data_IF_924514352857
#
_entry.id   IF_924514352857
#
_cell.length_a   1.000
_cell.length_b   1.000
_cell.length_c   1.000
_cell.angle_alpha   90.00
_cell.angle_beta   90.00
_cell.angle_gamma   90.00
#
_symmetry.space_group_name_H-M   'P 1'
#
loop_
_entity.id
_entity.type
_entity.pdbx_description
1 polymer ?
#
# COMPACT_ATOMS: atom_id res chain seq x y z
N UNK A 1 6.46 35.07 13.43
CA UNK A 1 6.52 33.94 12.95
C UNK A 1 5.47 33.22 13.67
N UNK A 2 4.53 32.71 13.36
CA UNK A 2 3.51 31.78 14.66
C UNK A 2 4.01 30.18 14.22
N UNK A 3 4.21 29.94 15.66
CA UNK A 3 4.87 28.97 16.15
C UNK A 3 4.35 27.18 15.20
N UNK A 4 4.96 26.37 15.23
CA UNK A 4 4.31 25.17 14.46
C UNK A 4 3.67 24.57 15.53
N UNK A 5 2.29 24.08 16.16
CA UNK A 5 1.83 23.47 17.21
C UNK A 5 1.81 22.39 17.30
N UNK A 6 2.66 22.06 18.40
CA UNK A 6 2.80 20.32 19.23
C UNK A 6 1.05 19.80 18.54
N UNK A 7 1.74 18.74 17.81
CA UNK A 7 1.05 17.52 16.95
C UNK A 7 1.12 16.53 18.56
N UNK A 8 0.08 16.94 19.60
CA UNK A 8 0.27 15.92 20.58
C UNK A 8 0.21 14.66 19.93
N UNK A 9 1.63 13.80 20.27
CA UNK A 9 1.51 12.50 20.47
C UNK A 9 0.16 11.49 21.05
N UNK A 10 -1.09 11.52 20.36
CA UNK A 10 -1.59 10.78 20.63
C UNK A 10 -0.90 8.91 20.86
N UNK A 11 -0.04 8.61 21.81
CA UNK A 11 -0.12 6.90 21.76
C UNK A 11 -1.30 6.44 21.64
N UNK A 12 -1.79 5.91 20.79
CA UNK A 12 -2.98 4.92 20.36
C UNK A 12 -2.21 3.39 20.88
N UNK A 13 -2.10 2.90 22.50
CA UNK A 13 -1.90 1.59 22.44
C UNK A 13 -2.24 0.62 21.79
N UNK A 14 -1.76 0.21 20.86
CA UNK A 14 -1.80 -1.03 20.51
C UNK A 14 -1.64 -2.44 20.91
N UNK A 15 -2.89 -2.42 21.86
CA UNK A 15 -3.14 -4.04 22.56
C UNK A 15 -3.24 -4.53 21.63
N UNK A 16 -2.78 -5.95 20.81
CA UNK A 16 -2.87 -6.79 20.12
C UNK A 16 -2.63 -7.09 18.80
N UNK A 17 -1.51 -6.38 18.63
CA UNK A 17 -0.84 -6.60 16.93
C UNK A 17 0.47 -7.04 17.32
N UNK A 18 0.71 -8.04 17.32
CA UNK A 18 2.09 -9.06 17.23
C UNK A 18 2.05 -9.10 15.96
N UNK A 19 3.60 -8.15 15.42
CA UNK A 19 4.34 -8.32 14.00
C UNK A 19 4.34 -9.28 13.49
N UNK A 20 3.61 -10.24 12.48
CA UNK A 20 3.99 -11.06 11.98
C UNK A 20 5.33 -11.57 12.15
N UNK A 21 6.25 -12.35 12.57
CA UNK A 21 7.19 -12.95 13.00
C UNK A 21 7.84 -12.88 11.36
N UNK A 22 8.68 -11.74 10.83
CA UNK A 22 8.87 -12.08 9.63
C UNK A 22 9.56 -10.48 9.08
N UNK A 23 9.97 -9.39 10.04
CA UNK A 23 10.59 -8.32 9.99
C UNK A 23 11.31 -7.88 8.75
N UNK A 24 11.97 -9.07 7.86
CA UNK A 24 12.98 -8.48 6.44
C UNK A 24 12.43 -8.06 5.65
N UNK A 25 11.02 -8.04 5.15
CA UNK A 25 11.26 -8.25 3.88
C UNK A 25 10.23 -6.73 3.15
N UNK A 26 10.32 -5.98 4.09
CA UNK A 26 9.73 -4.73 3.42
C UNK A 26 10.47 -3.71 2.62
N UNK A 27 11.78 -4.47 2.18
CA UNK A 27 12.75 -3.83 1.41
C UNK A 27 12.74 -4.11 -0.18
N UNK A 28 12.15 -5.08 -0.43
CA UNK A 28 12.79 -6.20 -1.55
C UNK A 28 11.09 -6.14 -2.88
N UNK A 29 10.81 -4.82 -3.65
CA UNK A 29 10.02 -4.85 -4.58
C UNK A 29 10.58 -4.41 -5.91
N UNK A 30 11.72 -4.36 -6.37
CA UNK A 30 12.54 -4.54 -7.09
C UNK A 30 13.19 -5.76 -7.73
N UNK A 31 12.09 -6.63 -8.51
CA UNK A 31 12.29 -8.01 -9.01
C UNK A 31 13.70 -9.10 -8.97
N UNK A 32 13.31 -9.72 -7.43
CA UNK A 32 15.12 -10.91 -7.85
C UNK A 32 15.55 -11.18 -6.32
N UNK A 33 14.69 -11.41 -5.46
CA UNK A 33 15.68 -12.78 -4.88
C UNK A 33 16.91 -12.14 -3.95
N UNK A 34 16.44 -12.33 -2.53
CA UNK A 34 17.67 -12.26 -1.62
C UNK A 34 17.08 -13.00 -0.36
N UNK A 35 17.46 -14.10 0.09
CA UNK A 35 17.82 -14.82 1.00
C UNK A 35 16.42 -15.35 1.86
N UNK A 36 15.56 -14.85 1.40
CA UNK A 36 14.62 -15.82 2.07
C UNK A 36 13.73 -16.49 0.59
N UNK A 37 13.13 -17.67 0.42
CA UNK A 37 12.85 -18.60 -0.17
C UNK A 37 11.77 -18.00 -0.95
N UNK A 38 11.44 -18.22 -1.95
CA UNK A 38 9.93 -17.78 -2.73
C UNK A 38 8.80 -17.47 -1.68
N UNK A 39 8.50 -16.66 -0.63
CA UNK A 39 7.03 -16.91 0.21
C UNK A 39 6.57 -17.76 -0.91
N UNK A 40 5.26 -18.56 -0.84
CA UNK A 40 4.09 -19.19 -1.08
C UNK A 40 2.72 -18.24 -1.24
N UNK A 41 3.34 -17.42 -0.33
CA UNK A 41 1.92 -15.86 -0.69
C UNK A 41 1.84 -14.72 -1.39
N UNK A 42 2.95 -14.97 -2.45
CA UNK A 42 2.64 -14.00 -3.88
C UNK A 42 3.46 -12.27 -3.39
N UNK A 43 3.39 -11.38 -4.40
CA UNK A 43 4.01 -10.25 -3.69
C UNK A 43 2.96 -9.23 -2.55
N UNK A 44 3.51 -9.02 -1.58
CA UNK A 44 3.42 -8.48 -0.39
C UNK A 44 2.42 -6.83 -0.36
N UNK A 45 3.56 -6.15 -1.69
CA UNK A 45 2.75 -4.59 -1.94
C UNK A 45 1.73 -4.55 -2.81
N UNK A 46 0.46 -3.97 -2.51
CA UNK A 46 0.09 -3.36 -3.51
C UNK A 46 0.14 -2.95 -4.59
N UNK A 47 0.13 -2.72 -6.01
CA UNK A 47 0.19 -2.17 -6.84
C UNK A 47 -0.79 -2.45 -8.21
N UNK A 48 -1.06 -1.89 -8.84
CA UNK A 48 -1.86 -1.39 -10.52
C UNK A 48 -0.07 -1.65 -11.68
N UNK A 49 -0.90 -2.42 -12.70
CA UNK A 49 0.42 -2.70 -13.48
C UNK A 49 0.30 -1.60 -14.60
N UNK A 50 1.42 -1.37 -15.50
CA UNK A 50 1.77 -0.13 -16.47
C UNK A 50 0.66 -0.28 -17.62
N UNK A 51 -0.07 0.64 -18.00
CA UNK A 51 -0.95 0.11 -18.80
C UNK A 51 -0.17 -0.94 -20.18
N UNK A 52 1.21 -0.99 -20.53
CA UNK A 52 1.72 -2.04 -21.10
C UNK A 52 1.89 -3.69 -20.16
N UNK A 53 1.21 -3.50 -18.94
CA UNK A 53 1.12 -4.84 -18.70
C UNK A 53 -0.26 -5.51 -17.77
N UNK A 54 -0.99 -4.22 -18.36
CA UNK A 54 -2.13 -4.27 -18.35
C UNK A 54 -3.18 -5.66 -18.69
N UNK A 55 -3.25 -6.87 -17.67
CA UNK A 55 -3.77 -7.97 -18.29
C UNK A 55 -5.11 -8.26 -18.90
N UNK A 56 -5.63 -7.15 -18.58
CA UNK A 56 -7.28 -7.16 -19.11
C UNK A 56 -7.38 -6.33 -20.80
N UNK A 57 -6.47 -5.21 -20.88
CA UNK A 57 -6.76 -4.72 -22.08
C UNK A 57 -5.38 -3.60 -22.02
N UNK A 58 -4.22 -4.83 -22.92
CA UNK A 58 -2.66 -4.23 -23.34
C UNK A 58 -2.92 -2.78 -23.72
N UNK A 59 -2.24 -1.96 -23.14
CA UNK A 59 -2.23 -0.28 -23.53
C UNK A 59 -2.91 0.40 -23.19
N UNK A 60 -3.86 -0.06 -22.02
CA UNK A 60 -4.89 0.69 -21.39
C UNK A 60 -4.60 0.64 -19.89
N UNK A 61 -4.85 1.99 -18.83
CA UNK A 61 -4.91 2.01 -17.91
C UNK A 61 -5.30 0.90 -17.26
N UNK A 62 -5.11 -0.27 -16.34
CA UNK A 62 -5.87 -1.10 -15.42
C UNK A 62 -5.98 -0.28 -14.58
N UNK A 63 -7.85 -0.54 -14.04
CA UNK A 63 -8.38 -0.44 -12.38
C UNK A 63 -8.39 -1.37 -11.43
N UNK A 64 -7.71 -0.95 -10.46
CA UNK A 64 -7.72 -1.96 -9.55
C UNK A 64 -8.36 -1.30 -8.29
N UNK A 65 -9.32 -1.98 -7.65
CA UNK A 65 -9.99 -1.87 -6.14
C UNK A 65 -9.61 -2.77 -5.21
N UNK A 66 -9.29 -1.65 -3.87
CA UNK A 66 -9.12 -1.73 -2.67
C UNK A 66 -9.71 -1.56 -1.48
N UNK A 67 -9.42 -1.81 -0.44
CA UNK A 67 -10.56 -1.29 1.12
C UNK A 67 -8.75 -1.57 1.96
N UNK A 68 -9.04 -0.08 2.60
CA UNK A 68 -7.79 0.27 3.67
C UNK A 68 -9.30 -0.37 4.94
N UNK A 69 -7.51 -1.78 5.68
CA UNK A 69 -8.14 -2.29 6.42
C UNK A 69 -7.43 -2.12 7.82
N UNK A 70 -6.95 -1.10 8.19
CA UNK A 70 -6.08 -0.46 9.48
C UNK A 70 -5.88 1.34 9.28
N UNK A 71 -5.54 1.98 10.37
CA UNK A 71 -5.04 3.02 10.60
C UNK A 71 -3.43 3.46 9.90
N UNK A 72 -3.39 4.58 8.91
CA UNK A 72 -1.89 4.41 8.23
C UNK A 72 -1.06 4.25 9.13
N UNK A 73 0.12 3.82 9.01
CA UNK A 73 1.75 5.02 9.59
C UNK A 73 2.07 5.52 8.93
N UNK A 74 2.75 6.57 9.38
CA UNK A 74 4.06 7.37 8.60
C UNK A 74 5.29 7.41 8.94
N UNK A 75 5.71 7.31 8.38
CA UNK A 75 8.17 7.45 8.22
C UNK A 75 8.04 8.34 6.87
N UNK A 76 9.65 8.52 7.59
CA UNK A 76 10.27 9.06 6.53
C UNK A 76 11.39 8.33 6.24
N UNK A 77 11.53 7.92 5.07
CA UNK A 77 12.53 6.98 4.31
C UNK A 77 13.18 7.97 3.47
N UNK A 78 14.49 7.15 3.35
CA UNK A 78 15.36 7.27 2.26
C UNK A 78 14.96 6.85 0.74
N UNK A 79 15.76 7.44 -0.33
CA UNK A 79 15.36 6.98 -1.41
C UNK A 79 15.81 5.69 -1.43
N UNK A 80 15.50 4.43 -2.47
CA UNK A 80 15.89 2.99 -2.48
C UNK A 80 17.58 3.50 -3.01
N UNK A 81 18.52 2.83 -2.48
CA UNK A 81 19.98 2.57 -3.17
C UNK A 81 20.86 1.09 -3.35
N UNK A 82 21.02 0.83 -4.12
CA UNK A 82 21.85 -0.43 -4.49
C UNK A 82 23.11 -0.76 -3.98
N UNK A 83 23.26 -1.33 -2.86
CA UNK A 83 24.30 -1.72 -1.93
C UNK A 83 25.14 -2.37 -2.91
N UNK A 84 26.55 -1.98 -2.67
CA UNK A 84 27.43 -2.52 -4.37
C UNK A 84 27.71 -3.64 -4.05
N UNK A 85 28.09 -4.53 -2.75
CA UNK A 85 28.51 -5.55 -2.48
C UNK A 85 27.44 -6.50 -2.26
N UNK A 86 26.08 -6.69 -1.90
CA UNK A 86 24.75 -7.02 -1.32
C UNK A 86 24.28 -7.63 -2.67
N UNK A 87 24.29 -8.75 -3.70
CA UNK A 87 23.90 -8.98 -4.87
C UNK A 87 21.99 -8.83 -4.14
N UNK A 88 21.17 -8.20 -5.75
CA UNK A 88 19.87 -7.78 -5.31
C UNK A 88 19.53 -6.93 -4.35
N UNK A 89 20.54 -6.19 -3.56
CA UNK A 89 20.61 -5.49 -2.35
C UNK A 89 19.47 -4.40 -3.21
N UNK A 90 18.35 -3.79 -2.89
CA UNK A 90 17.78 -2.38 -3.03
C UNK A 90 17.32 -2.54 -1.39
N UNK A 91 17.48 -1.03 -1.09
CA UNK A 91 16.91 -0.95 0.38
C UNK A 91 16.26 0.55 0.40
N UNK A 92 15.15 0.75 1.27
CA UNK A 92 15.28 2.01 1.24
C UNK A 92 15.18 2.33 3.08
N UNK A 93 15.75 2.51 3.27
CA UNK A 93 16.50 2.93 5.10
C UNK A 93 15.46 3.87 5.28
N UNK A 94 14.88 3.57 7.10
CA UNK A 94 14.45 4.54 7.61
C UNK A 94 15.51 5.75 7.76
N UNK A 95 14.86 6.73 7.48
CA UNK A 95 14.96 8.24 8.07
C UNK A 95 15.79 8.75 9.87
N UNK A 96 16.75 7.90 10.34
CA UNK A 96 16.83 7.84 11.91
C UNK A 96 16.12 8.78 12.39
N UNK A 97 16.65 10.30 11.65
CA UNK A 97 17.07 11.72 12.41
C UNK A 97 14.78 11.94 12.41
N UNK A 98 14.67 12.15 11.07
CA UNK A 98 13.32 12.19 10.77
C UNK A 98 12.28 11.42 11.49
N UNK A 99 12.41 9.97 11.98
CA UNK A 99 11.56 9.28 12.73
C UNK A 99 12.12 9.34 14.03
N UNK A 100 12.84 10.28 14.72
CA UNK A 100 13.11 10.22 15.73
C UNK A 100 13.62 8.82 16.71
N UNK A 101 14.65 8.18 15.87
CA UNK A 101 15.13 6.80 16.14
C UNK A 101 16.80 7.62 16.58
N UNK A 102 17.02 8.25 16.24
CA UNK A 102 18.58 9.06 16.34
C UNK A 102 18.74 10.26 16.15
N UNK A 103 19.77 11.18 17.21
CA UNK A 103 19.92 12.45 16.63
C UNK A 103 20.19 12.42 15.38
N UNK A 104 20.88 11.77 15.12
CA UNK A 104 22.39 11.93 13.66
C UNK A 104 21.40 10.59 12.43
N UNK A 105 21.32 11.02 11.09
CA UNK A 105 21.28 9.86 10.39
C UNK A 105 22.49 9.96 8.98
N UNK A 106 23.27 8.98 8.83
CA UNK A 106 24.25 8.92 8.16
C UNK A 106 23.90 9.70 6.75
N UNK A 107 22.39 9.51 6.16
CA UNK A 107 22.04 9.15 4.74
C UNK A 107 21.75 10.68 4.54
N UNK A 108 21.22 11.30 5.63
CA UNK A 108 21.32 13.10 5.69
C UNK A 108 22.20 13.45 5.69
N UNK A 109 23.36 13.39 6.17
CA UNK A 109 25.07 13.53 6.21
C UNK A 109 25.73 13.63 5.09
N UNK A 110 25.02 12.52 4.28
CA UNK A 110 25.41 12.60 2.79
C UNK A 110 24.50 13.02 1.81
N UNK A 111 23.56 14.00 2.20
CA UNK A 111 22.41 14.92 1.32
C UNK A 111 21.52 14.29 0.26
N UNK A 112 20.96 12.67 1.22
CA UNK A 112 19.92 11.75 0.80
C UNK A 112 19.11 12.26 1.03
N UNK A 113 18.29 13.24 0.81
CA UNK A 113 16.83 13.79 1.63
C UNK A 113 15.72 12.99 1.92
N UNK A 114 15.05 12.43 3.05
CA UNK A 114 14.27 11.52 2.97
C UNK A 114 13.11 12.18 2.42
N UNK A 115 12.07 11.17 2.26
CA UNK A 115 10.80 11.29 1.75
C UNK A 115 9.87 10.86 2.69
N UNK A 116 8.51 11.42 3.01
CA UNK A 116 7.79 11.45 3.77
C UNK A 116 6.40 10.40 3.36
N UNK A 117 6.38 9.20 3.50
CA UNK A 117 5.00 8.54 3.51
C UNK A 117 4.14 8.06 4.00
N UNK A 118 3.07 7.72 4.06
CA UNK A 118 2.11 6.73 4.34
C UNK A 118 1.52 5.50 4.27
N UNK A 119 1.89 4.49 5.41
CA UNK A 119 1.99 2.73 4.64
C UNK A 119 0.34 2.77 5.31
N UNK A 120 -0.25 1.72 4.15
CA UNK A 120 -1.99 1.66 4.50
C UNK A 120 -1.74 0.01 4.85
N UNK A 121 -2.25 -0.62 5.58
CA UNK A 121 -2.70 -2.53 5.21
C UNK A 121 -4.18 -2.31 4.47
N UNK A 122 -3.80 -2.66 3.20
CA UNK A 122 -4.90 -2.64 2.14
C UNK A 122 -5.54 -4.06 1.96
N UNK A 123 -6.75 -4.57 1.80
CA UNK A 123 -7.13 -5.82 0.85
C UNK A 123 -7.33 -5.24 -0.58
N UNK A 124 -6.41 -5.93 -1.25
CA UNK A 124 -6.66 -5.96 -2.88
C UNK A 124 -7.72 -6.84 -3.33
N UNK A 125 -8.98 -5.98 -4.04
CA UNK A 125 -10.25 -6.84 -4.03
C UNK A 125 -9.86 -7.12 -5.75
N UNK A 126 -8.81 -7.04 -6.51
CA UNK A 126 -8.60 -7.38 -8.12
C UNK A 126 -9.03 -6.38 -8.83
N UNK A 127 -8.95 -6.47 -9.79
CA UNK A 127 -9.17 -5.76 -10.96
C UNK A 127 -10.73 -5.12 -10.88
N UNK A 128 -11.07 -4.11 -11.82
CA UNK A 128 -12.07 -3.46 -11.86
C UNK A 128 -12.63 -3.71 -13.35
N UNK A 129 -14.00 -3.77 -13.75
CA UNK A 129 -14.31 -3.62 -14.86
C UNK A 129 -15.80 -3.32 -14.76
N UNK A 130 -15.93 -1.75 -15.64
CA UNK A 130 -16.97 -1.85 -15.95
C UNK A 130 -17.87 -2.17 -17.23
N UNK A 131 -19.06 -2.06 -16.72
CA UNK A 131 -19.97 -3.07 -17.43
C UNK A 131 -21.29 -2.33 -17.64
N UNK A 132 -22.32 -2.36 -18.43
CA UNK A 132 -23.70 -1.47 -18.45
C UNK A 132 -24.45 -2.19 -17.47
N UNK A 133 -24.61 -2.93 -16.28
CA UNK A 133 -24.54 -3.32 -15.20
C UNK A 133 -23.87 -3.57 -13.83
N UNK A 134 -22.93 -2.91 -14.14
CA UNK A 134 -22.29 -1.96 -12.66
C UNK A 134 -20.68 -2.27 -12.36
N UNK A 135 -19.96 -2.30 -11.71
CA UNK A 135 -18.61 -2.92 -11.68
C UNK A 135 -18.63 -4.21 -11.23
N UNK A 136 -17.80 -4.96 -11.85
CA UNK A 136 -17.45 -6.21 -11.95
C UNK A 136 -15.98 -6.70 -11.07
N UNK A 137 -15.51 -7.72 -10.41
CA UNK A 137 -14.31 -7.55 -9.77
C UNK A 137 -13.52 -8.85 -10.97
N UNK A 138 -12.89 -8.72 -11.15
CA UNK A 138 -12.03 -9.58 -11.90
C UNK A 138 -10.51 -10.37 -10.69
N UNK A 139 -10.21 -11.61 -10.68
CA UNK A 139 -9.47 -12.13 -9.97
C UNK A 139 -8.03 -11.59 -10.70
N UNK A 140 -6.87 -11.47 -9.54
CA UNK A 140 -5.56 -11.93 -10.04
C UNK A 140 -4.88 -12.79 -9.58
N UNK A 141 -4.16 -13.90 -10.72
CA UNK A 141 -3.37 -15.10 -10.62
C UNK A 141 -2.51 -14.26 -10.34
N UNK A 142 -0.98 -14.98 -9.54
CA UNK A 142 0.10 -15.03 -9.46
C UNK A 142 0.88 -15.95 -9.64
N UNK A 143 1.66 -16.43 -10.72
CA UNK A 143 2.78 -17.43 -10.81
C UNK A 143 4.13 -17.77 -9.81
N UNK A 144 4.05 -18.42 -9.67
CA UNK A 144 5.63 -18.64 -8.43
C UNK A 144 6.51 -18.93 -9.15
N UNK A 145 7.46 -19.23 -8.70
CA UNK A 145 8.81 -19.62 -9.66
C UNK A 145 8.58 -21.37 -10.00
N UNK A 146 7.96 -21.86 -9.11
CA UNK A 146 7.72 -23.54 -9.66
C UNK A 146 6.92 -23.57 -10.38
N UNK A 147 6.03 -22.23 -10.81
CA UNK A 147 4.72 -22.93 -12.31
C UNK A 147 3.74 -23.33 -11.15
N UNK A 148 3.50 -23.20 -10.00
CA UNK A 148 2.09 -22.86 -9.44
C UNK A 148 1.56 -21.34 -9.29
N UNK A 149 -0.16 -21.57 -9.56
CA UNK A 149 -0.79 -20.24 -9.82
C UNK A 149 -1.85 -20.08 -8.35
N UNK A 150 -1.22 -18.98 -7.78
CA UNK A 150 -1.87 -18.39 -6.53
C UNK A 150 -2.64 -17.67 -6.78
N UNK A 151 -4.18 -17.21 -5.93
CA UNK A 151 -5.30 -16.13 -6.18
C UNK A 151 -4.76 -15.20 -5.58
N UNK A 152 -4.42 -14.25 -5.85
CA UNK A 152 -4.05 -13.03 -5.13
C UNK A 152 -5.06 -11.81 -5.27
N UNK A 153 -6.40 -11.98 -5.34
CA UNK A 153 -7.66 -11.41 -5.03
C UNK A 153 -7.98 -11.86 -3.59
N UNK A 154 -8.32 -10.59 -2.58
CA UNK A 154 -8.77 -10.51 -1.65
C UNK A 154 -7.31 -10.49 -0.50
N UNK A 155 -6.32 -10.58 -0.63
CA UNK A 155 -4.95 -11.20 -0.33
C UNK A 155 -4.61 -9.23 0.32
N UNK A 156 -4.19 -9.23 1.57
CA UNK A 156 -3.88 -8.33 2.20
C UNK A 156 -2.91 -7.98 1.76
N UNK A 157 -2.15 -6.30 1.67
CA UNK A 157 -1.03 -5.67 0.99
C UNK A 157 -0.80 -4.60 1.58
N UNK A 158 0.06 -4.25 1.50
CA UNK A 158 0.99 -3.25 2.06
C UNK A 158 0.49 -2.08 0.86
N UNK A 159 0.44 -1.17 0.69
CA UNK A 159 0.43 0.19 0.36
C UNK A 159 0.85 1.42 0.58
N UNK A 160 1.90 1.79 -0.22
CA UNK A 160 2.71 3.20 0.25
C UNK A 160 2.02 4.14 -0.45
N UNK A 161 1.64 5.49 0.17
CA UNK A 161 1.08 6.54 -0.52
C UNK A 161 2.50 7.55 -0.14
N UNK A 162 3.04 8.47 -1.20
CA UNK A 162 4.12 9.11 -0.93
C UNK A 162 3.84 10.54 -0.80
N UNK A 163 4.65 11.88 -0.15
CA UNK A 163 4.49 13.20 0.05
C UNK A 163 5.65 13.52 -1.51
N UNK A 164 4.55 13.96 -2.41
CA UNK A 164 5.25 14.70 -4.12
C UNK A 164 5.78 16.46 -3.17
N UNK A 165 6.26 16.71 -4.30
CA UNK A 165 6.83 18.41 -4.64
C UNK A 165 6.06 19.03 -5.20
N UNK A 166 6.17 20.14 -5.10
CA UNK A 166 5.39 21.17 -5.09
C UNK A 166 4.68 21.37 -6.66
N UNK A 167 5.21 20.85 -7.64
CA UNK A 167 4.30 20.71 -8.80
C UNK A 167 3.14 19.77 -8.82
N UNK A 168 4.09 18.26 -8.23
CA UNK A 168 2.85 17.00 -7.58
C UNK A 168 2.59 16.76 -6.25
N UNK A 169 1.68 17.33 -5.84
CA UNK A 169 1.46 16.77 -4.21
C UNK A 169 1.78 15.35 -4.33
N UNK A 170 1.78 14.01 -4.80
CA UNK A 170 1.93 12.61 -5.07
C UNK A 170 0.40 12.28 -4.10
N UNK A 171 0.46 11.15 -4.18
CA UNK A 171 -0.31 9.86 -3.58
C UNK A 171 -1.17 10.20 -2.02
N UNK A 172 0.21 10.91 -1.18
CA UNK A 172 -0.18 11.07 0.42
C UNK A 172 -1.46 12.13 0.13
N UNK A 173 -1.11 12.93 -0.44
CA UNK A 173 -2.29 14.17 -0.66
C UNK A 173 -3.72 13.67 -0.56
N UNK A 174 -3.76 13.20 -1.62
CA UNK A 174 -4.99 12.46 -1.84
C UNK A 174 -5.70 11.78 -0.56
N UNK A 175 -4.63 10.67 0.15
CA UNK A 175 -5.43 10.42 1.26
C UNK A 175 -5.72 11.37 2.82
N UNK A 176 -4.68 12.19 2.41
CA UNK A 176 -4.88 13.43 3.66
C UNK A 176 -5.84 14.46 3.81
N UNK A 177 -6.66 14.29 2.38
CA UNK A 177 -7.75 15.22 1.80
C UNK A 177 -9.00 14.20 2.17
N UNK A 178 -8.96 13.00 1.92
CA UNK A 178 -9.97 12.18 2.55
C UNK A 178 -10.31 11.95 3.80
N UNK A 179 -8.79 12.05 4.33
CA UNK A 179 -8.80 11.79 6.01
C UNK A 179 -9.47 12.65 6.53
N UNK A 180 -9.20 14.48 6.49
CA UNK A 180 -10.06 15.55 6.56
C UNK A 180 -11.57 15.36 6.68
N UNK A 181 -12.05 14.97 4.87
CA UNK A 181 -13.23 15.29 4.71
C UNK A 181 -14.36 13.68 5.47
N UNK A 182 -13.74 12.94 5.62
CA UNK A 182 -14.14 11.15 6.14
C UNK A 182 -13.85 11.08 7.49
N UNK A 183 -12.86 11.28 8.31
CA UNK A 183 -12.31 11.32 9.61
C UNK A 183 -11.37 9.62 9.04
N UNK A 184 -11.75 8.70 9.80
CA UNK A 184 -11.14 7.36 9.62
C UNK A 184 -10.67 6.92 8.41
N UNK A 185 -9.83 6.31 7.53
CA UNK A 185 -10.31 5.93 6.40
C UNK A 185 -10.13 4.25 6.52
N UNK A 186 -10.29 3.37 7.78
CA UNK A 186 -10.50 2.38 7.62
C UNK A 186 -12.01 1.71 7.28
N UNK A 187 -12.43 0.65 6.57
CA UNK A 187 -12.98 0.16 5.45
C UNK A 187 -13.74 1.39 4.48
N UNK A 188 -12.93 1.94 3.77
CA UNK A 188 -13.24 3.21 2.68
C UNK A 188 -12.46 2.08 1.49
N UNK A 189 -13.25 1.84 0.78
CA UNK A 189 -12.98 1.78 -0.57
C UNK A 189 -13.15 2.14 -1.89
N UNK A 190 -11.61 1.90 -2.44
CA UNK A 190 -11.11 3.16 -3.03
C UNK A 190 -10.92 2.30 -4.92
N UNK A 191 -11.11 3.17 -6.14
CA UNK A 191 -10.52 2.14 -7.34
C UNK A 191 -9.14 3.11 -7.10
N UNK A 192 -8.49 2.55 -8.31
CA UNK A 192 -7.11 2.78 -8.39
C UNK A 192 -6.96 2.71 -9.86
N UNK A 193 -6.02 3.64 -10.84
CA UNK A 193 -5.64 3.68 -11.76
C UNK A 193 -3.67 4.01 -12.08
N UNK A 194 -3.23 3.13 -12.76
CA UNK A 194 -1.98 3.73 -13.38
C UNK A 194 -1.58 4.51 -14.73
N UNK A 195 -1.50 5.26 -14.98
CA UNK A 195 -1.87 5.98 -15.95
C UNK A 195 -0.42 6.08 -16.74
N UNK A 196 1.02 5.60 -16.23
CA UNK A 196 2.10 5.75 -16.80
C UNK A 196 3.02 5.21 -16.15
N UNK A 197 4.12 5.17 -16.94
CA UNK A 197 5.44 4.12 -16.40
C UNK A 197 6.24 4.76 -15.27
N UNK A 198 6.05 6.52 -15.31
CA UNK A 198 6.73 7.04 -14.07
C UNK A 198 5.88 7.45 -12.73
N UNK A 199 4.44 7.20 -12.81
CA UNK A 199 3.65 7.48 -11.95
C UNK A 199 3.48 6.21 -10.91
N UNK A 200 2.97 6.24 -9.69
CA UNK A 200 3.09 6.06 -8.56
C UNK A 200 2.35 4.32 -8.64
N UNK A 201 3.35 3.30 -8.04
CA UNK A 201 2.84 2.15 -8.41
C UNK A 201 1.77 1.20 -7.35
N UNK A 202 1.00 1.92 -6.77
CA UNK A 202 -0.14 1.79 -6.09
C UNK A 202 -1.68 2.71 -7.19
N UNK A 203 -1.03 3.57 -8.04
CA UNK A 203 -1.89 4.19 -8.73
C UNK A 203 -1.83 5.97 -8.97
N UNK A 204 -2.16 6.64 -9.81
CA UNK A 204 -2.17 8.05 -9.73
C UNK A 204 -3.34 8.82 -9.56
N UNK A 205 -4.38 7.68 -10.33
CA UNK A 205 -6.02 8.41 -10.59
C UNK A 205 -6.77 7.57 -9.55
N UNK A 206 -7.00 7.89 -8.08
CA UNK A 206 -7.36 7.60 -7.35
C UNK A 206 -9.09 8.22 -6.91
N UNK A 207 -9.68 7.04 -6.66
CA UNK A 207 -11.28 7.52 -6.80
C UNK A 207 -11.76 6.75 -5.49
N UNK A 208 -12.75 7.59 -4.43
CA UNK A 208 -13.59 7.02 -3.52
C UNK A 208 -14.75 6.34 -3.94
N UNK A 209 -14.82 4.83 -3.59
CA UNK A 209 -16.23 3.83 -4.00
C UNK A 209 -17.05 4.37 -2.87
N UNK A 210 -16.85 3.77 -2.02
CA UNK A 210 -17.75 3.83 -0.74
C UNK A 210 -16.92 3.91 0.68
N UNK A 211 -17.83 3.57 2.12
CA UNK A 211 -17.21 2.89 2.81
C UNK A 211 -18.09 1.87 3.25
N UNK A 212 -17.27 1.21 4.22
CA UNK A 212 -18.21 -0.38 4.46
C UNK A 212 -18.39 0.21 6.28
N UNK A 213 -19.95 -0.28 6.33
CA UNK A 213 -20.27 -0.39 7.73
C UNK A 213 -20.95 1.21 7.86
N UNK A 214 -21.89 1.18 9.34
CA UNK A 214 -22.59 2.41 9.26
C UNK A 214 -21.92 2.99 10.61
N UNK A 215 -20.35 2.20 11.68
CA UNK A 215 -19.29 3.29 12.47
C UNK A 215 -18.21 3.67 11.79
N UNK A 216 -18.01 4.16 12.40
CA UNK A 216 -16.02 4.93 11.72
C UNK A 216 -15.51 4.81 13.23
N UNK A 217 -14.23 3.92 13.14
CA UNK A 217 -14.23 3.08 12.38
C UNK A 217 -15.36 1.48 11.94
N UNK A 218 -15.58 1.17 10.74
CA UNK A 218 -16.15 -0.20 11.30
C UNK A 218 -15.09 -1.54 11.38
N UNK A 219 -16.57 -2.14 12.73
CA UNK A 219 -15.66 -3.75 12.95
C UNK A 219 -14.96 -4.41 11.97
N UNK A 220 -14.15 -5.28 12.23
CA UNK A 220 -13.98 -6.98 11.16
C UNK A 220 -14.36 -7.27 10.38
N UNK A 221 -15.83 -7.90 11.22
CA UNK A 221 -16.59 -8.22 11.43
C UNK A 221 -17.57 -7.70 9.57
N UNK A 222 -18.00 -6.66 9.91
CA UNK A 222 -18.76 -5.88 9.03
C UNK A 222 -17.48 -5.74 7.38
N UNK A 223 -16.40 -5.51 7.87
CA UNK A 223 -15.06 -5.34 6.98
C UNK A 223 -15.03 -7.01 6.03
N UNK A 224 -14.99 -8.27 6.81
CA UNK A 224 -15.18 -9.86 6.70
C UNK A 224 -16.07 -9.82 5.83
N UNK A 225 -17.62 -9.26 6.21
CA UNK A 225 -18.71 -9.66 5.35
C UNK A 225 -19.05 -8.90 4.06
N UNK A 226 -18.86 -7.62 4.22
CA UNK A 226 -18.78 -6.65 2.95
C UNK A 226 -17.58 -7.57 1.90
N UNK A 227 -16.50 -8.13 2.06
CA UNK A 227 -15.66 -8.54 1.36
C UNK A 227 -16.20 -10.34 0.93
N UNK A 228 -16.46 -10.80 1.98
CA UNK A 228 -17.51 -12.21 1.47
C UNK A 228 -18.63 -11.47 0.52
N UNK A 229 -19.43 -10.47 0.38
CA UNK A 229 -20.23 -10.36 -0.20
C UNK A 229 -20.30 -10.10 -1.80
N UNK A 230 -18.76 -9.64 -1.65
CA UNK A 230 -18.18 -9.51 -2.98
C UNK A 230 -16.95 -10.65 -3.36
N UNK A 231 -17.29 -12.03 -3.00
CA UNK A 231 -16.89 -13.19 -3.33
C UNK A 231 -15.69 -14.00 -2.71
N UNK A 232 -15.01 -12.81 -1.48
CA UNK A 232 -13.91 -13.44 -0.66
C UNK A 232 -14.57 -14.63 -0.27
N UNK A 233 -13.64 -15.48 -0.29
CA UNK A 233 -13.68 -16.95 0.37
C UNK A 233 -13.01 -16.42 1.56
N UNK A 234 -13.42 -17.83 2.92
CA UNK A 234 -12.68 -17.45 4.16
C UNK A 234 -11.95 -17.30 4.63
N UNK A 235 -10.77 -18.54 3.24
CA UNK A 235 -9.66 -18.94 3.20
C UNK A 235 -9.28 -17.63 2.95
N UNK A 236 -9.47 -16.83 2.01
CA UNK A 236 -8.49 -15.48 1.68
C UNK A 236 -8.23 -14.44 2.82
N UNK A 237 -9.77 -14.72 3.76
CA UNK A 237 -9.94 -13.94 5.15
C UNK A 237 -9.42 -14.02 6.05
N UNK A 238 -8.54 -15.15 6.34
CA UNK A 238 -7.92 -15.52 7.59
C UNK A 238 -6.66 -14.88 7.98
N UNK A 239 -6.73 -13.84 8.33
CA UNK A 239 -5.82 -12.32 8.99
C UNK A 239 -6.15 -11.96 10.14
#
# INVERSE_FOLDING_TARGET
>A
MPGIGDHAQTSFGYDGWDPPEGHGDFANDGGGGGGFGPTDRGPTRFKVPEPDENPLEKGKPARKRFMIVGAPFYMWEHSTFKMPNIPRGVYTPLCLKQNNIADRCPMCEDKRWPSYGAYFTVVDMGFVRYASGGAELIGENWVDDRGKSHDMQFRRRLMVAKRGGKENPGTLAFFEDQRNRRGDLTGCVYDTQRTGKKKASMGDNLEFVERVGSVVPPTVEEMRAYLQSHGASDEALKW
#
